data_IF_237797218537
#
_entry.id   IF_237797218537
#
_cell.length_a   1.000
_cell.length_b   1.000
_cell.length_c   1.000
_cell.angle_alpha   90.00
_cell.angle_beta   90.00
_cell.angle_gamma   90.00
#
_symmetry.space_group_name_H-M   'P 1'
#
loop_
_entity.id
_entity.type
_entity.pdbx_description
1 polymer ?
#
# COMPACT_ATOMS: atom_id res chain seq x y z
N UNK A 1 -41.60 -35.83 5.32
CA UNK A 1 -40.82 -35.94 6.66
C UNK A 1 -40.45 -34.25 7.25
N UNK A 2 -41.43 -34.55 8.54
CA UNK A 2 -41.56 -32.86 8.81
C UNK A 2 -40.25 -33.03 9.76
N UNK A 3 -39.54 -32.04 9.81
CA UNK A 3 -38.37 -31.27 10.67
C UNK A 3 -38.64 -31.26 11.83
N UNK A 4 -37.89 -31.95 12.58
CA UNK A 4 -38.09 -32.30 14.43
C UNK A 4 -38.44 -30.30 14.88
N UNK A 5 -38.97 -30.14 16.12
CA UNK A 5 -39.24 -28.36 16.37
C UNK A 5 -37.70 -28.38 16.80
N UNK A 6 -36.59 -28.98 17.13
CA UNK A 6 -35.45 -28.27 17.41
C UNK A 6 -34.50 -28.10 16.01
N UNK A 7 -34.70 -28.64 15.10
CA UNK A 7 -34.36 -28.44 13.67
C UNK A 7 -34.58 -26.77 13.39
N UNK A 8 -36.35 -27.21 13.41
CA UNK A 8 -37.01 -25.57 13.01
C UNK A 8 -36.63 -24.48 13.57
N UNK A 9 -36.51 -24.72 14.97
CA UNK A 9 -36.09 -23.56 15.99
C UNK A 9 -34.44 -23.13 15.48
N UNK A 10 -33.56 -23.92 15.13
CA UNK A 10 -32.10 -23.73 15.23
C UNK A 10 -32.09 -23.00 13.70
N UNK A 11 -33.22 -23.49 12.28
CA UNK A 11 -33.19 -22.33 11.58
C UNK A 11 -33.27 -20.69 11.53
N UNK A 12 -34.62 -21.35 12.62
CA UNK A 12 -34.95 -19.54 12.77
C UNK A 12 -33.90 -18.72 13.31
N UNK A 13 -33.35 -19.15 14.35
CA UNK A 13 -32.12 -18.26 14.92
C UNK A 13 -31.12 -18.39 14.05
N UNK A 14 -30.69 -19.20 12.95
CA UNK A 14 -29.77 -18.88 11.67
C UNK A 14 -30.45 -17.76 10.69
N UNK A 15 -31.59 -17.64 10.26
CA UNK A 15 -32.57 -16.50 9.66
C UNK A 15 -32.21 -15.59 10.47
N UNK A 16 -32.57 -15.07 11.66
CA UNK A 16 -32.38 -14.10 12.59
C UNK A 16 -31.33 -13.42 12.72
N UNK A 17 -30.43 -14.17 12.92
CA UNK A 17 -28.93 -14.15 12.73
C UNK A 17 -28.22 -12.99 11.15
N UNK A 18 -28.87 -13.73 10.57
CA UNK A 18 -28.51 -13.95 9.13
C UNK A 18 -29.46 -11.98 8.56
N UNK A 19 -30.32 -11.84 8.67
CA UNK A 19 -30.74 -10.63 8.79
C UNK A 19 -30.90 -9.89 9.56
N UNK A 20 -30.20 -9.62 10.73
CA UNK A 20 -29.95 -8.97 11.79
C UNK A 20 -28.00 -8.88 11.44
N UNK A 21 -27.54 -9.28 10.50
CA UNK A 21 -26.06 -9.00 10.03
C UNK A 21 -26.53 -8.22 8.71
N UNK A 22 -27.06 -8.57 8.01
CA UNK A 22 -27.87 -8.00 6.56
C UNK A 22 -28.43 -6.58 6.53
N UNK A 23 -29.05 -6.59 7.84
CA UNK A 23 -29.24 -5.07 8.04
C UNK A 23 -28.11 -3.95 8.46
N UNK A 24 -27.02 -4.59 9.72
CA UNK A 24 -26.91 -4.28 10.41
C UNK A 24 -25.64 -3.52 8.43
N UNK A 25 -25.16 -4.59 7.69
CA UNK A 25 -24.44 -3.99 6.85
C UNK A 25 -24.90 -3.28 5.88
N UNK A 26 -26.29 -2.95 6.16
CA UNK A 26 -27.37 -2.35 4.64
C UNK A 26 -26.91 -1.04 5.43
N UNK A 27 -27.26 -0.80 6.89
CA UNK A 27 -27.13 0.37 7.66
C UNK A 27 -26.16 0.78 7.68
N UNK A 28 -24.87 0.39 7.60
CA UNK A 28 -23.24 0.92 7.31
C UNK A 28 -23.10 0.86 5.83
N UNK A 29 -23.83 0.13 4.98
CA UNK A 29 -23.49 0.60 3.38
C UNK A 29 -23.88 1.87 2.84
N UNK A 30 -25.38 2.41 3.73
CA UNK A 30 -25.83 3.86 3.44
C UNK A 30 -25.36 4.88 4.07
N UNK A 31 -24.07 4.97 4.86
CA UNK A 31 -23.04 5.76 5.80
C UNK A 31 -22.34 6.65 5.23
N UNK A 32 -22.44 8.04 4.40
CA UNK A 32 -22.00 8.70 4.02
C UNK A 32 -20.31 8.72 4.57
N UNK A 33 -19.53 8.73 3.34
CA UNK A 33 -17.91 8.84 3.51
C UNK A 33 -17.46 10.20 4.07
N UNK A 34 -16.72 10.26 4.70
CA UNK A 34 -16.22 10.73 6.02
C UNK A 34 -15.17 10.90 6.61
N UNK A 35 -14.05 10.61 5.13
CA UNK A 35 -12.51 11.13 4.68
C UNK A 35 -12.60 12.79 5.37
N UNK A 36 -11.86 12.94 5.96
CA UNK A 36 -11.32 14.52 6.18
C UNK A 36 -10.64 14.87 5.80
N UNK A 37 -10.77 15.34 4.22
CA UNK A 37 -9.82 16.07 3.41
C UNK A 37 -9.29 17.32 4.37
N UNK A 38 -8.06 18.04 4.21
CA UNK A 38 -7.26 19.01 4.30
C UNK A 38 -7.70 20.01 3.34
N UNK A 39 -8.03 20.93 3.63
CA UNK A 39 -8.59 22.55 2.30
C UNK A 39 -7.21 22.62 1.94
N UNK A 40 -6.50 23.26 2.62
CA UNK A 40 -5.04 23.69 2.20
C UNK A 40 -4.29 22.95 1.60
N UNK A 41 -4.45 21.62 1.08
CA UNK A 41 -4.04 20.50 0.06
C UNK A 41 -4.63 21.18 -1.38
N UNK A 42 -5.79 21.64 -1.16
CA UNK A 42 -5.62 21.82 -2.77
C UNK A 42 -5.90 20.54 -4.02
N UNK A 43 -6.54 19.56 -2.93
CA UNK A 43 -6.16 18.39 -4.13
C UNK A 43 -7.18 18.05 -4.98
N UNK A 44 -6.37 18.31 -6.16
CA UNK A 44 -7.56 17.67 -7.18
C UNK A 44 -7.87 16.22 -7.68
N UNK A 45 -8.36 15.88 -7.85
CA UNK A 45 -8.76 14.04 -8.20
C UNK A 45 -9.35 14.05 -9.24
N UNK A 46 -9.07 12.83 -9.88
CA UNK A 46 -9.57 12.61 -11.21
C UNK A 46 -9.37 10.52 -11.11
N UNK A 47 -9.93 9.92 -11.98
CA UNK A 47 -10.17 8.53 -11.80
C UNK A 47 -9.49 8.63 -13.07
N UNK A 48 -8.02 7.27 -12.94
CA UNK A 48 -7.14 7.24 -13.71
C UNK A 48 -7.59 5.71 -14.75
N UNK A 49 -8.19 5.14 -13.66
CA UNK A 49 -8.80 3.43 -13.96
C UNK A 49 -9.91 3.33 -13.71
N UNK A 50 -11.40 3.02 -14.15
CA UNK A 50 -12.59 2.93 -13.54
C UNK A 50 -13.39 1.89 -14.75
N UNK A 51 -13.05 0.46 -14.36
CA UNK A 51 -13.11 -1.01 -15.87
C UNK A 51 -14.11 -1.67 -15.08
N UNK A 52 -14.56 -1.77 -13.54
CA UNK A 52 -15.50 -2.62 -13.20
C UNK A 52 -14.84 -3.73 -12.28
N UNK A 53 -13.47 -3.56 -12.56
CA UNK A 53 -12.97 -4.66 -11.83
C UNK A 53 -12.79 -4.01 -10.27
N UNK A 54 -11.91 -5.16 -9.81
CA UNK A 54 -11.07 -4.64 -8.53
C UNK A 54 -9.71 -4.35 -8.95
N UNK A 55 -9.74 -3.34 -9.01
CA UNK A 55 -8.35 -2.76 -8.96
C UNK A 55 -7.38 -2.14 -7.45
N UNK A 56 -6.40 -2.55 -7.55
CA UNK A 56 -5.23 -2.45 -5.96
C UNK A 56 -4.19 -2.52 -6.60
N UNK A 57 -3.23 -2.35 -5.22
CA UNK A 57 -1.65 -2.47 -5.32
C UNK A 57 -0.83 -1.49 -6.33
N UNK A 58 -1.04 -0.41 -6.38
CA UNK A 58 -0.45 0.88 -7.56
C UNK A 58 1.42 1.12 -6.91
N UNK A 59 1.39 1.43 -8.29
CA UNK A 59 2.86 1.93 -8.10
C UNK A 59 2.89 3.11 -9.37
N UNK A 60 3.48 4.26 -9.03
CA UNK A 60 3.65 5.38 -9.86
C UNK A 60 5.50 5.87 -10.01
N UNK A 61 5.56 6.14 -11.06
CA UNK A 61 6.72 6.81 -11.76
C UNK A 61 6.77 7.37 -12.85
N UNK A 62 7.89 8.87 -12.81
CA UNK A 62 8.14 9.39 -14.16
C UNK A 62 9.46 8.93 -14.60
N UNK A 63 9.63 8.86 -15.65
CA UNK A 63 10.74 8.53 -16.68
C UNK A 63 10.47 8.33 -18.03
N UNK A 64 12.01 9.71 -18.83
CA UNK A 64 12.00 9.16 -20.23
C UNK A 64 10.86 10.65 -20.56
N UNK A 65 10.37 11.64 -19.52
CA UNK A 65 9.50 13.00 -19.74
C UNK A 65 7.80 12.15 -19.77
N UNK A 66 7.52 10.84 -19.31
CA UNK A 66 6.26 9.85 -19.00
C UNK A 66 6.23 9.65 -17.73
N UNK A 67 4.29 9.85 -17.51
CA UNK A 67 4.23 8.77 -16.02
C UNK A 67 3.96 7.67 -16.52
N UNK A 68 4.31 6.64 -15.53
CA UNK A 68 4.08 5.29 -15.67
C UNK A 68 3.27 5.06 -14.32
N UNK A 69 2.42 4.16 -14.54
CA UNK A 69 1.11 3.77 -13.56
C UNK A 69 1.27 2.08 -13.73
N UNK A 70 1.34 1.72 -12.35
CA UNK A 70 1.20 -0.21 -12.96
C UNK A 70 -0.06 -0.12 -11.77
N UNK A 71 -0.71 -1.24 -11.94
CA UNK A 71 -1.72 -1.65 -10.75
C UNK A 71 -2.37 -2.94 -10.88
N UNK A 72 -2.58 -3.71 -10.35
CA UNK A 72 -3.01 -5.48 -9.55
C UNK A 72 -4.66 -4.79 -11.12
N UNK A 73 -5.02 -6.02 -11.39
CA UNK A 73 -6.70 -6.20 -12.14
C UNK A 73 -7.18 -7.37 -11.94
N UNK A 74 -8.06 -7.51 -10.41
CA UNK A 74 -8.48 -9.16 -10.63
C UNK A 74 -10.32 -8.85 -10.04
N UNK A 75 -11.13 -9.68 -9.86
CA UNK A 75 -12.33 -9.72 -9.48
C UNK A 75 -12.76 -9.01 -8.27
N UNK A 76 -11.38 -9.43 -7.21
CA UNK A 76 -11.72 -9.24 -5.67
C UNK A 76 -10.25 -8.99 -5.45
N UNK A 77 -10.21 -8.61 -4.31
CA UNK A 77 -8.89 -8.21 -3.35
C UNK A 77 -8.02 -9.68 -3.08
N UNK A 78 -8.34 -10.73 -2.62
CA UNK A 78 -8.00 -12.05 -2.45
C UNK A 78 -6.83 -12.27 -3.95
N UNK A 79 -6.27 -13.36 -3.15
CA UNK A 79 -5.16 -13.82 -4.47
C UNK A 79 -6.22 -14.77 -5.35
N UNK A 80 -5.97 -15.12 -6.29
CA UNK A 80 -6.33 -15.45 -7.56
C UNK A 80 -5.37 -15.53 -8.62
N UNK A 81 -5.25 -16.49 -10.05
CA UNK A 81 -4.21 -17.02 -10.83
C UNK A 81 -5.12 -16.08 -11.89
N UNK A 82 -5.99 -15.18 -11.90
CA UNK A 82 -6.46 -13.98 -13.42
C UNK A 82 -6.13 -13.28 -12.80
N UNK A 83 -5.20 -12.72 -11.56
CA UNK A 83 -4.69 -11.54 -11.22
C UNK A 83 -3.60 -11.05 -12.45
N UNK A 84 -3.98 -9.74 -12.96
CA UNK A 84 -2.81 -9.39 -14.03
C UNK A 84 -2.19 -7.91 -13.22
N UNK A 85 -1.27 -7.69 -13.64
CA UNK A 85 -0.40 -6.10 -13.71
C UNK A 85 -0.81 -5.26 -14.89
N UNK A 86 -1.22 -4.62 -14.79
CA UNK A 86 -1.51 -3.49 -16.14
C UNK A 86 -0.47 -2.01 -16.15
N UNK A 87 0.17 -2.07 -16.70
CA UNK A 87 1.21 -0.98 -17.01
C UNK A 87 0.20 0.13 -17.87
N UNK A 88 0.42 0.94 -17.48
CA UNK A 88 -0.22 2.47 -18.24
C UNK A 88 0.83 3.61 -18.47
N UNK A 89 0.68 4.17 -19.11
CA UNK A 89 1.73 5.10 -19.88
C UNK A 89 0.83 6.60 -19.48
N UNK A 90 1.32 7.57 -19.41
CA UNK A 90 0.59 9.03 -20.33
C UNK A 90 1.67 10.17 -19.76
N UNK A 91 1.55 11.26 -20.66
CA UNK A 91 2.23 12.43 -20.71
C UNK A 91 1.76 13.80 -19.63
N UNK A 92 0.56 13.51 -19.19
CA UNK A 92 0.10 14.18 -18.32
C UNK A 92 -0.66 13.71 -17.02
N UNK A 93 -0.86 12.66 -16.88
CA UNK A 93 -0.99 11.78 -15.84
C UNK A 93 -2.62 11.91 -15.48
N UNK A 94 -3.26 12.38 -16.43
CA UNK A 94 -4.93 12.35 -17.34
C UNK A 94 -5.16 10.96 -17.53
N UNK A 95 -4.34 11.27 -19.08
CA UNK A 95 -4.65 10.84 -20.45
C UNK A 95 -4.15 9.50 -20.42
N UNK A 96 -4.59 8.13 -19.67
CA UNK A 96 -3.64 7.12 -20.08
C UNK A 96 -4.12 5.89 -20.78
N UNK A 97 -2.58 5.87 -21.49
CA UNK A 97 -2.92 4.48 -22.79
C UNK A 97 -1.98 2.86 -21.86
N UNK A 98 -2.86 1.98 -22.07
CA UNK A 98 -2.22 0.59 -21.91
C UNK A 98 -0.96 0.39 -22.49
N UNK A 99 0.24 0.00 -21.96
CA UNK A 99 1.41 -0.27 -22.47
C UNK A 99 1.64 -1.83 -22.81
N UNK A 100 1.05 -2.54 -21.39
CA UNK A 100 1.59 -4.22 -21.55
C UNK A 100 0.44 -4.62 -20.11
N UNK A 101 0.45 -5.36 -20.29
CA UNK A 101 -0.22 -6.66 -19.21
C UNK A 101 0.94 -7.61 -18.92
N UNK A 102 0.78 -7.86 -17.54
CA UNK A 102 1.86 -9.21 -17.20
C UNK A 102 1.16 -10.03 -16.44
N UNK A 103 1.41 -11.14 -16.46
CA UNK A 103 0.80 -12.30 -15.78
C UNK A 103 2.04 -13.19 -15.75
N UNK A 104 2.01 -14.29 -14.41
CA UNK A 104 2.86 -15.55 -13.94
C UNK A 104 1.53 -16.56 -13.98
N UNK A 105 2.28 -17.45 -14.65
CA UNK A 105 0.83 -18.73 -14.86
C UNK A 105 0.56 -19.56 -13.62
N UNK A 106 -0.33 -19.64 -13.32
CA UNK A 106 -0.95 -20.05 -12.32
C UNK A 106 -0.54 -19.52 -10.56
N UNK A 107 0.02 -18.10 -10.75
CA UNK A 107 0.27 -17.32 -9.83
C UNK A 107 -0.57 -16.00 -10.18
N UNK A 108 -0.88 -15.41 -8.58
CA UNK A 108 -1.02 -14.01 -8.62
C UNK A 108 0.46 -13.23 -8.16
N UNK A 109 -0.33 -12.25 -9.04
CA UNK A 109 0.92 -10.86 -8.52
C UNK A 109 0.25 -10.05 -8.50
N UNK A 110 0.91 -9.13 -7.50
CA UNK A 110 0.97 -7.93 -6.55
C UNK A 110 1.74 -7.04 -6.36
N UNK A 111 1.44 -6.30 -5.95
CA UNK A 111 2.15 -5.15 -4.60
C UNK A 111 3.45 -4.85 -5.92
N UNK A 112 3.16 -4.33 -7.06
CA UNK A 112 4.38 -4.07 -7.78
C UNK A 112 5.00 -2.85 -7.04
N UNK A 113 6.59 -2.78 -7.91
CA UNK A 113 7.35 -1.25 -7.29
C UNK A 113 8.18 -0.80 -7.98
N UNK A 114 7.89 0.15 -8.89
CA UNK A 114 8.96 0.84 -9.93
C UNK A 114 10.54 1.07 -9.36
N UNK A 115 11.60 0.91 -9.50
CA UNK A 115 12.70 1.80 -9.89
C UNK A 115 13.58 2.11 -11.28
N UNK A 116 13.41 3.07 -11.05
CA UNK A 116 14.67 3.69 -12.08
C UNK A 116 16.31 3.53 -11.83
N UNK A 117 16.91 2.78 -11.97
CA UNK A 117 17.88 2.63 -11.67
C UNK A 117 19.40 2.70 -12.79
N UNK A 118 20.45 3.03 -13.19
CA UNK A 118 21.19 3.09 -14.07
C UNK A 118 20.19 3.33 -15.27
N UNK A 119 19.16 4.14 -15.86
CA UNK A 119 18.37 4.41 -16.62
C UNK A 119 17.76 3.09 -17.10
N UNK A 120 17.63 2.43 -16.60
CA UNK A 120 16.52 1.02 -16.89
C UNK A 120 15.74 1.23 -15.69
N UNK A 121 14.20 0.73 -16.20
CA UNK A 121 13.41 0.46 -15.48
C UNK A 121 12.92 -0.71 -15.17
N UNK A 122 12.99 -0.84 -13.31
CA UNK A 122 13.01 -2.15 -12.56
C UNK A 122 11.71 -2.49 -11.90
N UNK A 123 10.88 -3.57 -12.53
CA UNK A 123 9.51 -3.71 -11.95
C UNK A 123 10.06 -5.03 -10.66
N UNK A 124 9.90 -4.85 -9.57
CA UNK A 124 9.59 -5.57 -8.36
C UNK A 124 8.03 -6.03 -8.19
N UNK A 125 8.18 -7.22 -8.41
CA UNK A 125 6.73 -7.81 -8.48
C UNK A 125 6.22 -9.24 -7.38
N UNK A 126 5.58 -8.71 -6.43
CA UNK A 126 5.26 -10.30 -5.28
C UNK A 126 4.39 -11.18 -5.94
N UNK A 127 5.21 -12.20 -5.88
CA UNK A 127 4.10 -13.52 -6.18
C UNK A 127 3.53 -14.30 -5.23
N UNK A 128 1.91 -14.98 -5.29
CA UNK A 128 0.96 -15.31 -4.38
C UNK A 128 0.72 -16.49 -5.20
N UNK A 129 0.54 -17.52 -4.09
CA UNK A 129 -0.16 -19.18 -4.49
C UNK A 129 -1.76 -18.65 -4.26
N UNK A 130 -2.46 -18.95 -5.77
CA UNK A 130 -4.52 -19.04 -5.07
C UNK A 130 -4.73 -18.18 -3.52
N UNK A 131 -5.35 -18.79 -3.28
CA UNK A 131 -6.38 -17.99 -2.41
C UNK A 131 -6.03 -17.12 -1.13
N UNK A 132 -4.40 -17.93 -0.92
CA UNK A 132 -3.69 -17.57 0.04
C UNK A 132 -3.13 -15.34 0.20
N UNK A 133 -3.42 -14.82 1.29
CA UNK A 133 -3.65 -13.59 0.86
C UNK A 133 -2.06 -12.95 1.27
N UNK A 134 -1.07 -14.05 1.80
CA UNK A 134 0.11 -13.57 1.83
C UNK A 134 1.09 -14.21 0.71
N UNK A 135 1.86 -13.27 0.07
CA UNK A 135 2.78 -13.03 -1.05
C UNK A 135 3.66 -14.17 -0.64
N UNK A 136 4.77 -14.95 -1.16
CA UNK A 136 5.76 -15.59 -0.85
C UNK A 136 6.95 -15.47 -1.21
N UNK A 137 7.03 -14.71 -2.34
CA UNK A 137 8.48 -14.47 -3.06
C UNK A 137 8.38 -13.46 -4.16
N UNK A 138 9.62 -12.55 -3.91
CA UNK A 138 10.07 -11.44 -5.23
C UNK A 138 10.51 -11.68 -6.75
N UNK A 139 9.83 -11.16 -7.77
CA UNK A 139 10.41 -11.35 -8.81
C UNK A 139 10.64 -10.47 -9.32
N UNK A 140 11.61 -9.65 -10.42
CA UNK A 140 11.58 -9.14 -10.96
C UNK A 140 11.51 -8.76 -12.51
N UNK A 141 11.30 -7.30 -13.16
CA UNK A 141 11.61 -7.77 -14.78
C UNK A 141 11.92 -6.54 -15.12
N UNK A 142 12.61 -6.40 -15.51
CA UNK A 142 13.19 -4.89 -16.23
C UNK A 142 13.10 -4.12 -18.01
N UNK A 143 12.96 -2.84 -18.21
CA UNK A 143 12.91 -1.92 -19.42
C UNK A 143 13.85 -1.30 -19.69
N UNK A 144 14.19 -1.34 -20.90
CA UNK A 144 14.99 0.28 -20.87
C UNK A 144 14.08 1.45 -22.10
N UNK A 145 13.00 1.14 -22.25
CA UNK A 145 12.22 1.91 -22.94
C UNK A 145 10.79 2.08 -22.71
N UNK A 146 10.61 0.73 -21.50
CA UNK A 146 9.20 1.37 -21.09
C UNK A 146 8.00 0.27 -21.84
N UNK A 147 8.72 -0.20 -22.74
CA UNK A 147 7.82 -1.06 -23.96
C UNK A 147 8.40 -2.53 -24.15
N UNK A 148 9.60 -3.07 -23.99
CA UNK A 148 9.77 -4.27 -24.32
C UNK A 148 10.74 -4.52 -22.66
N UNK A 149 10.01 -5.42 -22.09
CA UNK A 149 10.59 -6.11 -21.09
C UNK A 149 11.11 -7.69 -20.63
N UNK A 150 12.13 -7.52 -20.00
CA UNK A 150 12.63 -8.81 -20.03
C UNK A 150 11.87 -9.60 -19.48
N UNK A 151 12.22 -11.34 -19.58
CA UNK A 151 11.24 -12.20 -18.94
C UNK A 151 11.67 -12.20 -17.12
N UNK A 152 11.02 -12.86 -16.56
CA UNK A 152 10.56 -12.65 -15.13
C UNK A 152 11.98 -13.15 -14.27
N UNK A 153 12.48 -12.63 -13.55
CA UNK A 153 13.94 -13.34 -12.53
C UNK A 153 13.37 -13.23 -11.37
N UNK A 154 13.81 -14.49 -10.94
CA UNK A 154 13.85 -14.91 -9.48
C UNK A 154 14.78 -14.59 -8.96
N UNK A 155 14.67 -13.82 -7.59
CA UNK A 155 15.48 -13.54 -6.75
C UNK A 155 16.03 -14.71 -5.90
N UNK A 156 16.81 -15.44 -6.54
CA UNK A 156 17.22 -16.82 -5.42
C UNK A 156 18.01 -16.76 -4.07
N UNK A 157 18.93 -15.79 -4.20
CA UNK A 157 19.62 -15.20 -3.01
C UNK A 157 18.74 -14.70 -1.98
N UNK A 158 17.46 -14.41 -2.33
CA UNK A 158 16.85 -13.46 -1.19
C UNK A 158 15.31 -14.35 -1.23
N UNK A 159 15.46 -15.55 -1.52
CA UNK A 159 14.08 -16.76 -1.27
C UNK A 159 13.32 -16.19 -0.12
N UNK A 160 12.04 -15.79 -0.08
CA UNK A 160 11.07 -15.75 1.18
C UNK A 160 10.89 -14.44 1.33
N UNK A 161 12.36 -13.46 0.83
CA UNK A 161 12.45 -11.96 1.29
C UNK A 161 11.25 -11.45 0.18
N UNK A 162 10.36 -10.58 0.66
CA UNK A 162 9.40 -9.74 0.18
C UNK A 162 9.75 -7.81 0.00
N UNK A 163 10.25 -7.87 -1.24
CA UNK A 163 10.78 -6.31 -1.37
C UNK A 163 10.10 -5.05 -1.29
N UNK A 164 10.03 -4.11 -0.95
CA UNK A 164 9.43 -2.93 -0.73
C UNK A 164 9.54 -1.66 -1.92
N UNK A 165 9.89 -0.52 -1.41
CA UNK A 165 10.34 0.44 -2.54
C UNK A 165 12.19 0.64 -2.71
N UNK A 166 13.20 0.32 -3.29
CA UNK A 166 14.02 1.02 -2.96
C UNK A 166 14.09 2.70 -3.51
N UNK A 167 15.17 2.99 -2.49
CA UNK A 167 15.61 4.30 -2.39
C UNK A 167 17.40 4.79 -2.19
N UNK A 168 17.88 5.90 -2.82
CA UNK A 168 18.88 6.53 -2.82
C UNK A 168 18.82 8.05 -2.38
N UNK A 169 20.20 8.04 -1.86
CA UNK A 169 20.64 9.39 -1.25
C UNK A 169 21.91 9.76 -2.18
N UNK A 170 22.91 9.16 -2.61
CA UNK A 170 23.94 9.83 -3.85
C UNK A 170 23.71 9.26 -5.22
N UNK A 171 22.08 8.54 -5.75
CA UNK A 171 21.87 8.19 -6.89
C UNK A 171 23.15 7.07 -7.35
N UNK A 172 23.56 5.92 -6.69
CA UNK A 172 24.73 5.42 -6.45
C UNK A 172 24.63 4.08 -6.24
N UNK A 173 24.36 4.34 -4.79
CA UNK A 173 23.76 2.93 -3.94
C UNK A 173 22.24 3.14 -3.56
N UNK A 174 21.89 2.03 -3.70
CA UNK A 174 20.50 1.79 -3.49
C UNK A 174 20.00 0.95 -2.70
N UNK A 175 19.34 1.32 -1.79
CA UNK A 175 18.66 0.79 -0.66
C UNK A 175 17.11 0.29 -0.43
N UNK A 176 17.26 -0.90 -0.35
CA UNK A 176 16.00 -2.12 -0.58
C UNK A 176 15.28 -2.42 0.96
N UNK A 177 14.40 -2.00 1.71
CA UNK A 177 14.02 -2.59 2.80
C UNK A 177 12.69 -3.83 1.92
N UNK A 178 12.89 -4.93 2.93
CA UNK A 178 12.57 -6.26 2.57
C UNK A 178 11.97 -6.83 3.80
N UNK A 179 10.98 -7.82 3.67
CA UNK A 179 10.16 -8.24 4.94
C UNK A 179 10.04 -9.86 4.65
N UNK A 180 10.12 -10.54 5.70
CA UNK A 180 9.94 -12.07 5.40
C UNK A 180 8.54 -12.73 5.40
N UNK A 181 8.16 -13.67 4.22
CA UNK A 181 6.81 -13.79 3.91
C UNK A 181 6.38 -14.16 5.24
N UNK A 182 6.92 -14.91 5.93
CA UNK A 182 5.24 -15.33 7.13
C UNK A 182 5.65 -14.00 8.21
N UNK A 183 6.39 -12.59 7.90
CA UNK A 183 5.67 -12.06 8.34
C UNK A 183 7.08 -11.95 9.55
N UNK A 184 7.11 -10.71 10.82
CA UNK A 184 8.00 -10.57 11.89
C UNK A 184 9.47 -9.98 12.02
N UNK A 185 10.10 -10.26 10.55
CA UNK A 185 10.96 -9.72 10.27
C UNK A 185 11.68 -8.92 9.10
N UNK A 186 11.89 -7.84 9.50
CA UNK A 186 12.40 -6.67 8.14
C UNK A 186 13.70 -6.43 8.55
N UNK A 187 14.62 -6.63 7.06
CA UNK A 187 15.69 -5.96 6.74
C UNK A 187 16.15 -5.04 5.90
N UNK A 188 17.38 -4.20 5.84
CA UNK A 188 17.99 -3.86 4.99
C UNK A 188 18.66 -4.09 3.44
N UNK A 189 18.65 -4.07 2.49
CA UNK A 189 19.60 -4.27 1.57
C UNK A 189 20.28 -3.38 0.66
N UNK A 190 20.94 -3.93 0.07
CA UNK A 190 22.06 -2.34 -0.96
C UNK A 190 22.26 -2.82 -2.27
N UNK A 191 22.09 -1.99 -3.25
CA UNK A 191 22.67 -2.60 -4.21
C UNK A 191 23.09 -1.33 -5.24
N UNK A 192 23.73 -1.75 -6.46
CA UNK A 192 24.15 -0.35 -7.09
C UNK A 192 23.31 -0.73 -8.96
N UNK A 193 23.05 -1.73 -8.73
CA UNK A 193 22.36 -2.12 -10.42
C UNK A 193 21.05 -2.80 -10.31
N UNK A 194 20.50 -2.37 -8.54
CA UNK A 194 18.85 -3.36 -8.60
C UNK A 194 18.64 -4.28 -8.99
N UNK A 195 19.55 -5.31 -9.30
CA UNK A 195 19.64 -6.80 -9.61
C UNK A 195 20.10 -7.85 -8.55
N UNK A 196 20.98 -7.50 -7.94
CA UNK A 196 22.14 -8.29 -6.91
C UNK A 196 22.35 -7.36 -5.74
N UNK A 197 21.21 -7.90 -4.50
CA UNK A 197 21.31 -7.34 -3.80
C UNK A 197 21.68 -7.68 -2.52
N UNK A 198 23.13 -6.89 -1.54
CA UNK A 198 23.51 -7.18 -0.24
C UNK A 198 22.97 -6.69 0.84
N UNK A 199 22.73 -7.80 1.58
CA UNK A 199 22.47 -7.80 3.00
C UNK A 199 23.16 -6.54 3.80
N UNK A 200 22.83 -5.46 4.42
CA UNK A 200 22.99 -5.04 5.85
C UNK A 200 22.85 -4.99 6.94
N UNK A 201 21.98 -5.38 7.03
CA UNK A 201 21.71 -6.24 8.37
C UNK A 201 19.54 -6.04 8.44
N UNK A 202 19.42 -6.46 10.15
CA UNK A 202 17.89 -6.23 10.69
C UNK A 202 17.76 -4.91 10.47
N UNK A 203 16.50 -4.48 10.41
CA UNK A 203 15.97 -3.22 10.67
C UNK A 203 14.40 -3.57 12.15
N UNK A 204 14.42 -4.32 11.75
CA UNK A 204 13.33 -5.10 13.21
C UNK A 204 12.86 -6.52 13.24
N UNK A 205 12.95 -7.24 14.23
CA UNK A 205 12.16 -8.24 14.68
C UNK A 205 11.01 -8.29 15.33
N UNK A 206 9.61 -9.13 15.34
CA UNK A 206 8.87 -8.92 16.02
C UNK A 206 7.48 -8.38 15.90
N UNK A 207 6.25 -8.54 16.21
CA UNK A 207 4.90 -8.27 16.29
C UNK A 207 4.53 -8.59 14.82
N UNK A 208 5.06 -9.23 14.32
CA UNK A 208 4.45 -9.62 12.88
C UNK A 208 4.69 -8.70 12.12
N UNK A 209 5.82 -7.64 12.04
CA UNK A 209 6.69 -6.83 11.36
C UNK A 209 6.03 -6.93 9.90
N UNK A 210 6.25 -6.26 8.46
CA UNK A 210 5.89 -6.45 7.49
C UNK A 210 6.29 -5.00 6.55
N UNK A 211 5.68 -4.77 5.37
CA UNK A 211 5.20 -3.71 4.88
C UNK A 211 6.59 -2.15 4.91
N UNK A 212 7.28 -2.68 5.18
CA UNK A 212 8.85 -1.35 5.60
C UNK A 212 8.86 -0.74 4.27
N UNK A 213 9.01 0.67 4.60
CA UNK A 213 9.21 1.48 3.48
C UNK A 213 10.25 2.25 4.38
N UNK A 214 11.22 2.99 3.67
CA UNK A 214 12.38 3.77 4.02
C UNK A 214 12.37 4.88 3.29
N UNK A 215 13.09 6.37 3.92
CA UNK A 215 13.37 7.80 2.92
C UNK A 215 14.71 7.88 3.54
N UNK A 216 15.42 8.87 3.09
CA UNK A 216 16.95 9.92 3.58
C UNK A 216 16.51 11.09 4.60
N UNK A 217 16.75 11.32 5.53
CA UNK A 217 16.65 12.61 6.16
C UNK A 217 18.15 13.51 5.59
N UNK A 218 17.53 15.09 5.89
CA UNK A 218 18.47 15.97 5.20
C UNK A 218 20.00 15.30 5.46
N UNK A 219 20.18 15.05 7.30
CA UNK A 219 21.53 14.57 7.71
C UNK A 219 22.39 13.58 7.04
N UNK A 220 21.65 12.65 6.02
CA UNK A 220 22.19 11.63 5.61
C UNK A 220 21.88 10.41 6.26
N UNK A 221 21.02 10.60 7.15
CA UNK A 221 20.14 9.00 8.55
C UNK A 221 19.20 8.91 7.28
N UNK A 222 19.05 7.40 7.62
CA UNK A 222 17.81 6.28 6.73
C UNK A 222 16.74 6.84 8.22
N UNK A 223 15.27 7.07 8.02
CA UNK A 223 14.00 6.88 9.10
C UNK A 223 13.31 5.71 8.02
N UNK A 224 12.91 4.80 8.80
CA UNK A 224 11.71 3.57 8.04
C UNK A 224 10.67 3.98 8.63
N UNK A 225 9.47 2.99 8.19
CA UNK A 225 8.30 2.75 9.20
C UNK A 225 7.90 1.07 8.16
N UNK A 226 7.72 0.70 9.64
CA UNK A 226 7.38 -0.78 8.93
C UNK A 226 5.77 -0.67 10.08
N UNK A 227 4.97 -1.80 9.16
CA UNK A 227 3.78 -1.95 10.06
C UNK A 227 3.98 -2.80 10.62
N UNK A 228 3.47 -3.05 11.83
CA UNK A 228 3.40 -3.85 13.06
C UNK A 228 1.74 -4.48 12.98
N UNK A 229 1.84 -5.62 12.40
CA UNK A 229 0.47 -6.26 12.68
C UNK A 229 -0.27 -6.92 13.89
N UNK A 230 0.81 -6.50 14.87
CA UNK A 230 0.67 -7.65 16.43
C UNK A 230 0.00 -8.81 16.35
N UNK A 231 -0.70 -9.37 16.69
CA UNK A 231 -1.05 -10.81 16.56
C UNK A 231 -2.14 -11.29 15.40
N UNK A 232 -2.55 -9.94 14.81
CA UNK A 232 -2.59 -10.70 13.10
C UNK A 232 -4.20 -11.00 13.32
N UNK A 233 -5.25 -10.39 14.20
CA UNK A 233 -6.44 -10.76 14.40
C UNK A 233 -6.84 -9.99 13.15
N UNK A 234 -8.30 -10.89 12.34
CA UNK A 234 -9.35 -9.70 11.17
C UNK A 234 -10.07 -8.95 11.99
N UNK A 235 -10.02 -8.82 13.37
CA UNK A 235 -11.21 -8.49 13.82
C UNK A 235 -10.60 -7.30 14.69
N UNK A 236 -9.36 -6.77 14.42
CA UNK A 236 -7.98 -5.97 14.96
C UNK A 236 -7.86 -6.01 16.07
N UNK A 237 -6.47 -5.19 15.99
CA UNK A 237 -5.22 -5.30 17.40
C UNK A 237 -5.01 -4.36 18.01
N UNK A 238 -5.31 -4.05 19.23
CA UNK A 238 -5.00 -2.92 19.76
C UNK A 238 -3.40 -2.92 19.84
N UNK A 239 -2.53 -4.07 19.74
CA UNK A 239 -0.93 -3.78 19.68
C UNK A 239 -0.63 -3.48 17.97
N UNK A 240 -1.14 -3.24 17.02
CA UNK A 240 -1.18 -2.96 15.55
C UNK A 240 -1.07 -1.65 15.49
N UNK A 241 0.71 -1.53 15.19
CA UNK A 241 0.76 0.20 15.33
C UNK A 241 2.15 0.49 14.08
N UNK A 242 2.39 1.33 14.36
CA UNK A 242 3.38 2.02 13.17
C UNK A 242 4.58 1.80 13.80
N UNK A 243 5.96 0.95 14.02
CA UNK A 243 7.30 0.95 13.93
C UNK A 243 7.95 2.29 12.80
N UNK A 244 8.42 3.07 13.95
CA UNK A 244 9.58 4.26 13.11
C UNK A 244 10.81 4.13 13.52
N UNK A 245 11.21 3.92 12.53
CA UNK A 245 13.23 3.55 13.23
C UNK A 245 14.20 4.53 12.45
N UNK A 246 15.16 4.61 13.01
CA UNK A 246 16.32 6.07 12.65
C UNK A 246 17.68 5.45 12.54
N UNK A 247 18.33 5.35 11.10
CA UNK A 247 19.80 4.84 11.63
C UNK A 247 20.67 5.90 10.63
N UNK A 248 21.88 5.90 11.57
CA UNK A 248 22.89 6.50 10.58
C UNK A 248 24.10 5.37 9.90
N UNK A 249 24.23 5.82 9.05
CA UNK A 249 25.24 4.91 7.89
C UNK A 249 26.16 4.37 8.73
N UNK A 250 26.66 3.10 8.54
CA UNK A 250 25.85 2.10 7.43
C UNK A 250 25.13 1.46 7.67
N UNK A 251 23.66 2.29 8.61
CA UNK A 251 22.28 1.93 8.75
C UNK A 251 22.01 0.84 9.18
N UNK A 252 23.12 -0.01 10.23
CA UNK A 252 22.81 -1.38 11.01
C UNK A 252 22.30 -1.63 12.45
N UNK A 253 22.25 -0.03 12.71
CA UNK A 253 21.57 -0.12 14.36
C UNK A 253 20.49 0.91 14.09
N UNK A 254 19.70 0.68 14.45
CA UNK A 254 18.40 1.32 14.29
C UNK A 254 17.79 1.66 16.12
N UNK A 255 17.93 3.20 15.55
CA UNK A 255 16.77 3.55 17.26
C UNK A 255 15.32 3.73 16.68
N UNK A 256 14.57 2.24 17.62
CA UNK A 256 13.26 2.38 17.32
C UNK A 256 12.24 2.93 18.41
N UNK A 257 10.78 3.23 17.46
CA UNK A 257 9.85 4.12 18.09
C UNK A 257 8.90 3.57 17.77
N UNK A 258 7.11 3.60 18.89
CA UNK A 258 6.39 2.90 17.82
C UNK A 258 4.92 4.00 18.41
N UNK A 259 4.56 4.38 16.91
CA UNK A 259 3.27 5.02 16.82
C UNK A 259 1.69 3.98 16.71
N UNK A 260 1.14 4.60 17.93
CA UNK A 260 -0.21 4.28 18.11
C UNK A 260 -1.19 5.18 17.03
N UNK A 261 -0.92 6.13 16.11
CA UNK A 261 -1.83 6.62 15.50
C UNK A 261 -2.44 6.23 14.66
N UNK A 262 -1.98 5.14 14.13
CA UNK A 262 -2.17 4.00 13.09
C UNK A 262 -1.40 3.06 12.94
N UNK A 263 -1.83 2.05 12.31
CA UNK A 263 -0.88 0.81 11.73
C UNK A 263 -1.32 1.02 10.40
N UNK A 264 0.43 1.62 9.83
CA UNK A 264 -0.02 2.25 8.65
C UNK A 264 0.21 1.21 7.20
N UNK A 265 -0.47 0.58 6.46
CA UNK A 265 -0.24 -0.41 5.74
C UNK A 265 -0.20 0.40 3.80
N UNK A 266 0.52 -0.85 3.74
CA UNK A 266 0.86 0.18 1.91
C UNK A 266 1.92 1.34 1.86
N UNK A 267 2.76 1.52 3.07
CA UNK A 267 3.26 3.50 2.92
C UNK A 267 4.12 3.26 1.88
N UNK A 268 4.01 4.39 1.22
CA UNK A 268 5.25 5.21 0.44
C UNK A 268 5.48 6.30 1.26
N UNK A 269 6.93 6.33 1.49
CA UNK A 269 7.69 7.41 1.91
C UNK A 269 8.40 8.84 1.15
N UNK A 270 8.22 9.52 1.52
CA UNK A 270 8.86 10.66 0.29
C UNK A 270 9.60 11.65 1.30
N UNK A 271 10.22 12.51 0.70
CA UNK A 271 11.19 13.72 1.61
C UNK A 271 10.37 14.94 0.56
N UNK A 272 10.36 16.01 1.19
CA UNK A 272 9.80 17.32 0.96
C UNK A 272 10.27 18.32 2.05
N UNK A 273 10.83 19.65 1.82
CA UNK A 273 11.68 20.67 2.65
C UNK A 273 11.81 20.20 3.60
N UNK A 274 12.99 19.46 3.78
CA UNK A 274 13.78 18.62 4.73
C UNK A 274 12.67 17.84 5.44
N UNK A 275 12.05 17.31 5.48
CA UNK A 275 10.66 17.08 5.79
C UNK A 275 10.56 15.32 5.48
N UNK A 276 9.78 14.31 6.36
CA UNK A 276 9.58 12.87 5.70
C UNK A 276 7.76 13.20 6.34
N UNK A 277 7.82 12.60 4.56
CA UNK A 277 5.90 11.98 4.60
C UNK A 277 5.88 10.92 4.21
N UNK A 278 4.77 10.49 4.19
CA UNK A 278 3.90 9.20 4.46
C UNK A 278 2.36 9.38 3.68
N UNK A 279 2.51 8.36 2.39
CA UNK A 279 1.01 7.99 1.97
C UNK A 279 0.74 6.79 1.95
N UNK A 280 -0.07 5.92 2.91
CA UNK A 280 -0.43 4.92 3.00
C UNK A 280 -2.05 4.86 4.05
N UNK A 281 -2.42 3.27 4.06
CA UNK A 281 -3.51 3.25 4.70
C UNK A 281 -3.68 3.68 6.33
N UNK A 282 -5.03 4.83 6.65
CA UNK A 282 -5.03 4.62 8.03
C UNK A 282 -5.99 4.31 8.31
N UNK A 283 -6.59 3.47 9.50
CA UNK A 283 -7.34 2.69 10.42
C UNK A 283 -7.98 4.13 11.18
N UNK A 284 -9.13 4.91 11.20
CA UNK A 284 -9.72 5.52 11.51
C UNK A 284 -10.67 5.19 12.82
N UNK A 285 -10.71 5.64 13.83
CA UNK A 285 -11.81 5.20 14.47
C UNK A 285 -13.16 5.41 14.51
N UNK A 286 -13.67 4.72 13.12
CA UNK A 286 -14.87 5.22 12.07
C UNK A 286 -15.25 3.61 12.20
N UNK A 287 -16.40 3.25 12.47
CA UNK A 287 -17.28 2.64 12.89
C UNK A 287 -17.62 1.33 13.81
N UNK A 288 -17.55 -0.15 13.19
CA UNK A 288 -17.77 -0.76 14.97
C UNK A 288 -16.46 -1.62 14.50
N UNK A 289 -15.58 -2.30 15.68
CA UNK A 289 -14.54 -2.71 15.73
C UNK A 289 -13.42 -1.85 15.22
N UNK A 290 -13.12 -0.89 15.97
CA UNK A 290 -12.02 0.06 15.16
C UNK A 290 -10.77 0.07 15.53
N UNK A 291 -10.10 -1.32 15.80
CA UNK A 291 -8.90 -2.13 16.28
C UNK A 291 -8.31 -1.72 14.91
N UNK A 292 -6.97 -1.81 15.11
CA UNK A 292 -5.90 -1.75 13.73
C UNK A 292 -5.93 -2.87 13.39
N UNK A 293 -6.32 -3.03 11.73
CA UNK A 293 -6.11 -4.34 11.37
C UNK A 293 -7.50 -4.92 10.93
N UNK A 294 -8.96 -3.87 11.64
CA UNK A 294 -10.03 -4.92 11.90
C UNK A 294 -10.67 -4.60 10.60
N UNK A 295 -10.95 -6.01 9.91
CA UNK A 295 -11.72 -6.10 7.92
C UNK A 295 -12.97 -5.63 8.75
N UNK A 296 -14.01 -5.19 9.56
CA UNK A 296 -15.05 -4.55 9.73
C UNK A 296 -15.19 -3.07 10.27
N UNK A 297 -14.01 -2.44 10.17
CA UNK A 297 -13.39 -1.24 10.47
C UNK A 297 -13.59 -0.59 8.84
N UNK A 298 -13.49 1.17 8.56
CA UNK A 298 -13.37 1.63 7.75
C UNK A 298 -11.87 2.16 7.34
N UNK A 299 -11.49 2.10 6.29
CA UNK A 299 -10.34 2.64 5.98
C UNK A 299 -10.52 3.72 5.25
N UNK A 300 -8.69 4.27 5.26
CA UNK A 300 -8.41 5.81 4.37
C UNK A 300 -7.37 5.77 3.89
N UNK A 301 -7.08 6.22 2.45
CA UNK A 301 -5.83 6.68 2.03
C UNK A 301 -5.22 7.92 2.98
N UNK A 302 -4.16 8.38 3.21
CA UNK A 302 -4.09 9.64 3.88
C UNK A 302 -2.28 9.65 4.01
N UNK A 303 -2.32 10.80 4.24
CA UNK A 303 -1.11 11.95 4.33
C UNK A 303 -0.38 12.21 5.66
N UNK A 304 0.89 11.29 5.91
CA UNK A 304 1.27 11.76 7.44
C UNK A 304 2.22 12.47 6.52
N UNK A 305 2.86 13.57 8.34
CA UNK A 305 4.18 13.92 8.58
C UNK A 305 4.87 12.26 9.29
N UNK A 306 6.24 11.99 9.29
CA UNK A 306 6.75 11.30 9.54
C UNK A 306 8.06 11.92 10.40
N UNK A 307 7.83 11.82 11.51
CA UNK A 307 8.69 12.22 12.89
C UNK A 307 9.79 11.44 13.54
N UNK A 308 10.91 11.82 13.75
CA UNK A 308 11.55 10.35 14.13
C UNK A 308 10.79 9.45 15.86
N UNK A 309 9.96 9.91 16.12
CA UNK A 309 9.03 9.01 17.54
C UNK A 309 7.36 8.73 17.23
N UNK A 310 7.03 9.61 16.27
CA UNK A 310 5.74 9.39 15.88
C UNK A 310 4.84 10.09 14.36
N UNK A 311 4.39 9.21 14.18
CA UNK A 311 3.43 9.68 13.25
C UNK A 311 2.64 10.70 13.18
N UNK A 312 2.26 12.49 12.04
CA UNK A 312 0.87 12.97 12.75
C UNK A 312 0.33 12.92 11.19
N UNK A 313 -1.19 12.65 11.62
CA UNK A 313 -2.18 12.44 10.61
C UNK A 313 -1.96 14.00 9.93
N UNK A 314 -2.17 14.13 8.64
CA UNK A 314 -2.37 15.73 8.22
C UNK A 314 -4.09 16.02 7.55
N UNK A 315 -3.99 14.78 6.66
CA UNK A 315 -5.12 14.85 5.76
C UNK A 315 -5.67 13.59 5.81
N UNK A 316 -6.63 13.16 5.07
CA UNK A 316 -7.44 11.98 4.37
C UNK A 316 -7.24 12.20 2.50
N UNK A 317 -7.08 11.55 2.08
CA UNK A 317 -7.49 11.64 0.59
C UNK A 317 -8.68 10.90 0.24
N UNK A 318 -9.60 11.53 -0.47
CA UNK A 318 -11.08 11.06 -0.89
C UNK A 318 -10.92 9.26 -0.91
N UNK A 319 -11.08 8.47 -0.65
CA UNK A 319 -11.26 7.50 -0.60
C UNK A 319 -12.30 6.56 0.74
N UNK A 320 -12.81 5.43 0.47
CA UNK A 320 -13.52 4.51 0.92
C UNK A 320 -13.16 2.66 0.72
N UNK A 321 -13.80 2.55 1.63
CA UNK A 321 -13.58 0.79 1.55
C UNK A 321 -12.31 0.12 1.66
N UNK A 322 -12.11 -0.90 0.89
CA UNK A 322 -10.56 -0.57 0.40
C UNK A 322 -9.90 -0.41 -0.66
N UNK A 323 -8.62 0.03 0.06
CA UNK A 323 -8.44 1.61 -0.17
C UNK A 323 -6.58 1.48 0.48
N UNK A 324 -5.83 2.46 -0.69
CA UNK A 324 -4.59 2.72 -0.57
C UNK A 324 -3.15 1.99 -1.56
N UNK A 325 -2.28 1.40 -0.59
CA UNK A 325 -0.78 0.98 -1.52
C UNK A 325 -0.48 2.17 -2.57
N UNK A 326 -0.68 3.29 -2.15
CA UNK A 326 0.25 4.59 -3.19
C UNK A 326 1.28 4.07 -4.25
N UNK A 327 1.36 4.62 -5.24
CA UNK A 327 2.92 4.99 -5.71
C UNK A 327 2.52 6.81 -5.98
N UNK A 328 3.53 7.43 -5.49
CA UNK A 328 4.10 8.82 -5.40
C UNK A 328 5.07 9.67 -6.99
N UNK A 329 5.07 10.54 -7.51
CA UNK A 329 5.90 11.30 -8.55
C UNK A 329 6.33 12.54 -7.29
N UNK A 330 7.01 13.21 -7.28
CA UNK A 330 6.97 14.95 -7.44
C UNK A 330 7.78 15.17 -8.44
N UNK A 331 7.02 16.23 -9.04
CA UNK A 331 7.43 17.15 -10.45
C UNK A 331 6.49 18.76 -10.62
N UNK A 332 7.53 19.88 -10.71
CA UNK A 332 7.20 20.55 -10.78
C UNK A 332 6.49 21.58 -9.97
N UNK A 333 6.98 21.00 -8.46
CA UNK A 333 6.66 21.26 -7.15
C UNK A 333 5.00 20.49 -7.02
N UNK A 334 4.62 19.51 -7.69
CA UNK A 334 3.40 19.20 -7.51
C UNK A 334 3.97 17.86 -6.79
N UNK A 335 2.73 17.29 -6.18
CA UNK A 335 2.83 15.93 -5.50
C UNK A 335 1.63 15.18 -6.02
N UNK A 336 2.43 14.30 -7.53
CA UNK A 336 0.92 13.15 -7.81
C UNK A 336 1.01 12.11 -7.27
N UNK A 337 -0.12 11.40 -6.46
CA UNK A 337 -0.17 10.48 -5.77
C UNK A 337 -1.35 9.40 -6.36
N UNK A 338 -1.12 8.30 -7.25
CA UNK A 338 -2.10 7.12 -7.57
C UNK A 338 -2.40 6.43 -6.26
N UNK A 339 -3.38 5.91 -6.24
CA UNK A 339 -4.32 4.92 -5.56
C UNK A 339 -5.50 4.37 -5.60
N UNK A 340 -6.00 3.03 -4.57
CA UNK A 340 -6.99 2.65 -5.59
C UNK A 340 -7.86 3.25 -4.23
N UNK A 341 -9.49 3.01 -4.58
CA UNK A 341 -10.92 2.71 -3.45
C UNK A 341 -11.84 2.48 -4.34
N UNK A 342 -12.18 2.31 -3.19
CA UNK A 342 -14.18 1.72 -3.85
C UNK A 342 -14.70 3.00 -4.06
N UNK A 343 -16.09 2.73 -4.47
CA UNK A 343 -16.78 3.89 -4.52
C UNK A 343 -16.72 5.21 -3.21
N UNK A 344 -16.68 5.98 -3.25
CA UNK A 344 -16.37 6.80 -1.98
C UNK A 344 -17.64 7.09 -1.31
N UNK A 345 -18.76 7.76 -2.15
CA UNK A 345 -20.01 7.56 -2.06
C UNK A 345 -20.64 6.70 -1.33
N UNK A 346 -20.29 5.18 -0.97
CA UNK A 346 -20.93 4.42 -0.28
C UNK A 346 -20.11 3.70 0.75
N UNK A 347 -18.76 4.49 1.15
CA UNK A 347 -17.82 4.04 2.57
C UNK A 347 -18.11 2.67 3.08
N UNK A 348 -17.82 1.79 2.50
CA UNK A 348 -17.84 0.10 2.90
C UNK A 348 -17.11 0.17 4.25
N UNK A 349 -17.05 -0.59 4.83
CA UNK A 349 -15.98 -1.38 6.05
C UNK A 349 -15.23 -2.07 4.91
N UNK A 350 -14.28 -2.56 5.46
CA UNK A 350 -13.29 -3.20 4.50
C UNK A 350 -13.43 -4.17 4.19
N UNK A 351 -14.20 -5.11 4.95
CA UNK A 351 -14.51 -6.86 3.62
C UNK A 351 -15.37 -6.81 3.00
N UNK A 352 -16.23 -5.44 2.79
CA UNK A 352 -16.94 -5.23 2.00
C UNK A 352 -16.22 -4.81 0.67
N UNK A 353 -15.30 -3.51 0.65
CA UNK A 353 -14.52 -3.07 -0.01
C UNK A 353 -13.46 -4.22 -0.86
N UNK A 354 -13.16 -5.45 0.08
CA UNK A 354 -12.20 -6.20 -0.46
C UNK A 354 -13.20 -7.14 -2.09
N UNK A 355 -14.58 -6.73 -1.38
CA UNK A 355 -15.13 -8.07 -2.98
C UNK A 355 -15.94 -7.11 -3.62
N UNK A 356 -15.80 -5.87 -3.61
CA UNK A 356 -16.36 -4.72 -4.44
C UNK A 356 -15.21 -4.07 -5.87
N UNK A 357 -15.61 -3.71 -6.46
CA UNK A 357 -14.75 -3.32 -7.60
C UNK A 357 -13.99 -1.97 -6.95
N UNK A 358 -13.19 -1.62 -7.18
CA UNK A 358 -12.39 -0.46 -7.36
C UNK A 358 -11.55 0.55 -8.26
N UNK A 359 -11.57 1.70 -7.98
CA UNK A 359 -10.88 2.75 -9.30
C UNK A 359 -9.63 2.42 -8.54
N UNK A 360 -8.72 2.92 -9.75
CA UNK A 360 -7.35 3.75 -9.83
C UNK A 360 -7.54 5.14 -9.99
N UNK A 361 -7.66 6.22 -8.53
CA UNK A 361 -7.31 7.73 -8.50
C UNK A 361 -5.95 7.63 -8.70
N UNK A 362 -5.81 8.85 -9.17
CA UNK A 362 -4.87 9.82 -9.32
C UNK A 362 -5.26 11.31 -8.54
N UNK A 363 -4.08 11.88 -7.48
CA UNK A 363 -4.47 13.04 -7.11
C UNK A 363 -3.37 13.78 -7.53
N UNK A 364 -3.29 15.59 -7.73
CA UNK A 364 -2.68 16.11 -7.47
C UNK A 364 -2.70 17.07 -6.71
N UNK A 365 -1.57 17.14 -5.83
CA UNK A 365 -1.66 18.31 -4.53
C UNK A 365 -0.81 19.91 -4.98
N UNK A 366 -0.90 20.68 -4.64
CA UNK A 366 0.54 21.92 -4.22
C UNK A 366 1.35 21.57 -3.14
N UNK A 367 2.91 22.07 -3.65
CA UNK A 367 3.49 21.09 -2.31
C UNK A 367 3.94 22.23 -1.23
N UNK A 368 3.44 23.63 -1.78
CA UNK A 368 3.18 24.72 -1.18
C UNK A 368 2.17 24.48 0.00
N UNK A 369 1.00 24.00 -0.48
CA UNK A 369 0.16 23.50 1.20
C UNK A 369 0.65 22.67 2.04
N UNK A 370 1.57 21.61 1.72
CA UNK A 370 2.23 20.55 3.04
C UNK A 370 3.33 21.71 3.55
N UNK A 371 3.65 22.90 3.46
CA UNK A 371 4.56 23.25 4.48
C UNK A 371 3.92 24.14 5.09
N UNK A 372 2.27 24.66 5.13
CA UNK A 372 1.75 26.07 5.49
C UNK A 372 0.72 24.50 6.76
N UNK A 373 0.74 23.18 6.52
CA UNK A 373 -0.39 22.61 7.88
C UNK A 373 0.15 22.48 8.56
N UNK A 374 -0.07 22.98 9.81
CA UNK A 374 0.21 23.04 10.98
C UNK A 374 -0.51 21.63 11.30
N UNK A 375 0.15 21.08 12.28
CA UNK A 375 -0.37 19.96 12.84
C UNK A 375 -1.82 19.66 13.54
N UNK A 376 -2.72 19.44 13.76
CA UNK A 376 -4.10 19.75 14.73
C UNK A 376 -3.74 18.49 15.48
#
# INVERSE_FOLDING_TARGET
MALSKSVKVFFIYILILFFSFGTLLFYWSLRRNRSKVNPELNIKQWAAVSDGLHNSNTDLTFWNGKFYLIHAASPFHFGTEVCRLVLRRSVDAKNWETVKEFQIKNEDIRDPKFAIINNKMILYVLKNIGFDPEPYATVLTSSLNGEDWTDWEELKEHEGWLFWRPKTHDGKTWYMPAYWWEHGTSILLKSTDGIKWENVGIIYEGLKNDETAIEFLPDGRMICTARLEGTGNYFGDLTGCTLISVSNKPYTNWKQTKSYVTRLDGPVLFSYNNKVYAVGRYHPKIGFLTKQGSILSRKRTSIFLVEEDKLIWLSDLPSAGDTSYGGIVIKDNYLYVCYYTNDIRKDFPWVLGMISQSDIMMVEIDLTGLKEITPT
#
